data_IF_600865082406
#
_entry.id   IF_600865082406
#
_cell.length_a   1.000
_cell.length_b   1.000
_cell.length_c   1.000
_cell.angle_alpha   90.00
_cell.angle_beta   90.00
_cell.angle_gamma   90.00
#
_symmetry.space_group_name_H-M   'P 1'
#
loop_
_entity.id
_entity.type
_entity.pdbx_description
1 polymer ?
#
# COMPACT_ATOMS: atom_id res chain seq x y z
N UNK A 1 24.83 -11.82 6.38
CA UNK A 1 25.06 -11.70 5.32
C UNK A 1 24.31 -10.70 4.96
N UNK A 2 24.89 -9.68 4.01
CA UNK A 2 24.39 -8.49 3.57
C UNK A 2 23.03 -8.54 2.90
N UNK A 3 22.17 -7.80 2.08
CA UNK A 3 21.06 -8.43 1.36
C UNK A 3 21.30 -7.06 0.28
N UNK A 4 21.07 -7.28 -0.98
CA UNK A 4 21.24 -6.51 -2.07
C UNK A 4 19.99 -5.92 -1.88
N UNK A 5 20.25 -4.46 -1.40
CA UNK A 5 19.23 -3.50 -1.45
C UNK A 5 17.98 -3.19 -2.79
N UNK A 6 18.35 -3.28 -4.05
CA UNK A 6 17.76 -3.07 -5.11
C UNK A 6 16.94 -4.31 -5.23
N UNK A 7 17.24 -5.74 -4.82
CA UNK A 7 16.60 -6.86 -5.26
C UNK A 7 15.70 -7.00 -4.17
N UNK A 8 15.78 -6.92 -2.78
CA UNK A 8 15.31 -6.79 -1.82
C UNK A 8 13.57 -5.70 -1.87
N UNK A 9 13.87 -4.75 -2.85
CA UNK A 9 12.70 -3.72 -3.17
C UNK A 9 12.27 -4.48 -3.70
N UNK A 10 12.62 -4.59 -5.11
CA UNK A 10 12.02 -5.22 -6.60
C UNK A 10 11.46 -6.79 -5.40
N UNK A 11 12.25 -7.35 -5.11
CA UNK A 11 11.23 -8.89 -4.73
C UNK A 11 9.33 -8.43 -3.78
N UNK A 12 9.81 -7.78 -2.93
CA UNK A 12 8.32 -7.08 -1.92
C UNK A 12 7.98 -6.26 -2.76
N UNK A 13 8.24 -4.99 -3.71
CA UNK A 13 7.49 -4.20 -4.41
C UNK A 13 6.44 -4.98 -5.32
N UNK A 14 6.72 -6.14 -6.04
CA UNK A 14 6.12 -6.46 -7.43
C UNK A 14 4.54 -7.46 -6.54
N UNK A 15 4.86 -8.02 -5.08
CA UNK A 15 3.67 -8.71 -4.72
C UNK A 15 2.94 -7.74 -4.27
N UNK A 16 3.76 -7.03 -3.41
CA UNK A 16 2.74 -6.04 -2.68
C UNK A 16 1.70 -4.95 -3.73
N UNK A 17 2.33 -4.76 -5.01
CA UNK A 17 1.70 -4.00 -5.43
C UNK A 17 0.51 -4.55 -6.67
N UNK A 18 0.81 -6.29 -6.91
CA UNK A 18 -0.29 -7.26 -7.25
C UNK A 18 -1.00 -7.43 -6.53
N UNK A 19 -1.04 -7.91 -4.63
CA UNK A 19 -1.68 -7.47 -3.75
C UNK A 19 -2.82 -6.75 -4.18
N UNK A 20 -2.50 -5.07 -3.90
CA UNK A 20 -3.23 -3.77 -4.21
C UNK A 20 -4.15 -3.75 -5.07
N UNK A 21 -3.40 -4.25 -6.55
CA UNK A 21 -3.98 -4.47 -7.62
C UNK A 21 -5.36 -5.11 -7.29
N UNK A 22 -5.62 -6.17 -6.80
CA UNK A 22 -6.45 -7.28 -6.45
C UNK A 22 -7.65 -6.22 -5.97
N UNK A 23 -6.71 -6.36 -4.79
CA UNK A 23 -7.92 -5.57 -3.56
C UNK A 23 -8.46 -4.25 -4.43
N UNK A 24 -7.81 -3.26 -4.82
CA UNK A 24 -8.59 -2.14 -5.25
C UNK A 24 -9.63 -2.38 -6.61
N UNK A 25 -9.17 -3.30 -7.32
CA UNK A 25 -9.99 -4.04 -8.30
C UNK A 25 -11.08 -4.72 -7.57
N UNK A 26 -11.26 -5.50 -6.47
CA UNK A 26 -12.20 -5.91 -5.85
C UNK A 26 -13.38 -5.39 -4.85
N UNK A 27 -12.41 -3.97 -4.45
CA UNK A 27 -13.10 -3.07 -3.67
C UNK A 27 -14.21 -1.98 -4.25
N UNK A 28 -13.76 -2.01 -5.80
CA UNK A 28 -14.26 -1.12 -6.88
C UNK A 28 -15.33 -1.52 -7.58
N UNK A 29 -15.37 -2.84 -8.24
CA UNK A 29 -16.47 -3.77 -9.03
C UNK A 29 -17.58 -4.29 -7.59
N UNK A 30 -17.09 -4.35 -6.69
CA UNK A 30 -17.91 -4.80 -4.89
C UNK A 30 -19.14 -3.77 -5.09
N UNK A 31 -18.97 -2.84 -5.22
CA UNK A 31 -19.85 -1.62 -5.54
C UNK A 31 -20.48 -1.44 -3.83
N UNK A 32 -20.58 -2.36 -2.94
CA UNK A 32 -21.30 -2.12 -1.57
C UNK A 32 -20.31 -1.63 -0.38
N UNK A 33 -19.10 -2.08 -1.02
CA UNK A 33 -17.75 -1.16 0.22
C UNK A 33 -18.14 0.06 0.21
N UNK A 34 -18.31 0.71 -0.39
CA UNK A 34 -18.31 2.34 -0.65
C UNK A 34 -19.76 2.66 0.39
N UNK A 35 -20.58 1.96 -0.36
CA UNK A 35 -22.05 1.87 0.51
C UNK A 35 -22.07 1.66 1.87
N UNK A 36 -21.37 0.89 2.23
CA UNK A 36 -21.49 0.28 3.89
C UNK A 36 -20.65 1.02 4.31
N UNK A 37 -19.29 1.58 3.56
CA UNK A 37 -18.46 2.73 4.89
C UNK A 37 -19.42 3.97 4.71
N UNK A 38 -20.05 4.25 4.24
CA UNK A 38 -20.99 5.65 3.88
C UNK A 38 -22.03 5.23 4.65
N UNK A 39 -22.62 4.50 5.04
CA UNK A 39 -23.74 4.27 6.00
C UNK A 39 -23.07 3.87 7.10
N UNK A 40 -22.10 3.59 7.46
CA UNK A 40 -21.67 3.67 9.08
C UNK A 40 -21.03 4.60 9.12
N UNK A 41 -20.14 5.59 8.49
CA UNK A 41 -19.17 6.95 8.56
C UNK A 41 -20.69 7.66 9.09
N UNK A 42 -21.95 7.48 8.07
CA UNK A 42 -23.43 8.37 8.51
C UNK A 42 -23.80 8.06 9.85
N UNK A 43 -24.16 7.05 10.63
CA UNK A 43 -24.43 6.73 11.52
C UNK A 43 -23.66 7.00 12.94
N UNK A 44 -23.13 7.21 12.90
CA UNK A 44 -21.41 7.81 13.84
C UNK A 44 -21.47 9.47 13.73
N UNK A 45 -21.76 10.29 12.26
CA UNK A 45 -21.92 11.69 12.63
C UNK A 45 -23.52 12.33 11.55
N UNK A 46 -24.27 12.11 12.20
CA UNK A 46 -25.45 12.91 12.06
C UNK A 46 -25.21 13.74 11.31
N UNK A 47 -24.81 14.44 10.21
CA UNK A 47 -25.11 15.92 9.28
C UNK A 47 -25.14 15.37 8.00
N UNK A 48 -25.55 15.77 7.22
CA UNK A 48 -25.79 15.12 5.60
C UNK A 48 -25.09 16.06 5.23
N UNK A 49 -23.82 15.77 4.45
CA UNK A 49 -23.86 15.43 3.49
C UNK A 49 -24.40 14.71 2.55
N UNK A 50 -25.49 14.74 2.19
CA UNK A 50 -26.07 13.92 0.91
C UNK A 50 -25.15 14.12 0.03
N UNK A 51 -23.92 13.10 -0.14
CA UNK A 51 -23.70 12.72 -1.79
C UNK A 51 -24.60 11.36 -1.85
N UNK A 52 -25.44 12.15 -2.75
CA UNK A 52 -26.12 11.27 -3.43
C UNK A 52 -25.41 10.89 -4.42
N UNK A 53 -25.56 9.51 -4.68
CA UNK A 53 -25.01 9.04 -5.00
C UNK A 53 -24.36 8.83 -6.55
N UNK A 54 -23.89 9.84 -7.06
CA UNK A 54 -23.67 9.37 -8.72
C UNK A 54 -22.86 8.84 -8.18
N UNK A 55 -22.93 7.46 -9.24
CA UNK A 55 -22.43 6.03 -9.51
C UNK A 55 -21.28 6.93 -10.60
N UNK A 56 -19.94 6.50 -10.07
CA UNK A 56 -18.68 6.93 -10.61
C UNK A 56 -18.71 6.53 -12.03
N UNK A 57 -18.87 7.38 -12.97
CA UNK A 57 -17.90 7.00 -14.26
C UNK A 57 -17.33 5.72 -14.49
N UNK A 58 -17.36 4.76 -15.27
CA UNK A 58 -16.11 3.48 -15.11
C UNK A 58 -14.77 4.42 -15.36
N UNK A 59 -14.43 5.13 -15.59
CA UNK A 59 -13.44 5.83 -16.29
C UNK A 59 -13.11 6.63 -14.83
N UNK A 60 -13.46 7.06 -13.83
CA UNK A 60 -13.47 7.31 -13.04
C UNK A 60 -13.05 6.06 -11.93
N UNK A 61 -13.42 5.06 -11.93
CA UNK A 61 -12.88 3.75 -11.45
C UNK A 61 -11.58 3.34 -11.78
N UNK A 62 -11.24 3.42 -13.18
CA UNK A 62 -9.83 3.27 -13.75
C UNK A 62 -9.20 4.43 -13.18
N UNK A 63 -9.31 5.24 -13.42
CA UNK A 63 -8.36 6.37 -12.83
C UNK A 63 -7.72 6.49 -11.40
N UNK A 64 -9.05 6.23 -10.42
CA UNK A 64 -8.65 5.61 -8.81
C UNK A 64 -8.09 4.36 -8.85
N UNK A 65 -8.52 3.21 -9.68
CA UNK A 65 -7.40 1.85 -9.44
C UNK A 65 -5.74 2.27 -9.61
N UNK A 66 -5.23 3.09 -10.64
CA UNK A 66 -4.34 3.67 -10.95
C UNK A 66 -3.95 4.42 -10.24
N UNK A 67 -4.46 5.56 -9.39
CA UNK A 67 -4.03 6.28 -7.77
C UNK A 67 -3.53 5.08 -7.11
N UNK A 68 -4.67 4.32 -6.49
CA UNK A 68 -4.17 2.86 -5.45
C UNK A 68 -3.31 2.50 -6.32
N UNK A 69 -3.15 2.28 -6.86
CA UNK A 69 -1.46 1.12 -7.51
C UNK A 69 -0.05 2.65 -7.51
N UNK A 70 -0.38 3.69 -7.75
CA UNK A 70 0.57 4.57 -7.57
C UNK A 70 1.12 4.32 -6.30
N UNK A 71 0.36 4.88 -5.21
CA UNK A 71 0.78 4.61 -3.69
C UNK A 71 1.40 3.60 -3.44
N UNK A 72 0.53 2.83 -4.04
CA UNK A 72 1.03 1.49 -3.73
C UNK A 72 2.25 1.13 -3.64
N UNK A 73 2.82 1.37 -5.06
CA UNK A 73 4.10 1.20 -5.62
C UNK A 73 5.37 2.10 -4.57
N UNK A 74 4.79 3.32 -4.47
CA UNK A 74 5.48 4.28 -3.79
C UNK A 74 5.13 3.77 -2.15
N UNK A 75 4.67 2.78 -1.73
CA UNK A 75 4.57 2.90 -0.04
C UNK A 75 5.53 1.73 0.02
N UNK A 76 5.38 0.56 -0.92
CA UNK A 76 6.34 -0.72 -1.15
C UNK A 76 7.76 -0.65 -1.20
N UNK A 77 8.23 0.40 -2.01
CA UNK A 77 9.39 0.77 -2.01
C UNK A 77 9.85 1.75 -0.95
N UNK A 78 9.59 2.48 -0.09
CA UNK A 78 9.72 3.13 1.34
C UNK A 78 10.14 2.27 1.73
N UNK A 79 9.26 1.30 2.25
CA UNK A 79 9.28 0.20 3.87
C UNK A 79 9.93 -0.81 2.90
N UNK A 80 10.23 -1.57 2.12
CA UNK A 80 10.94 -2.40 1.92
C UNK A 80 12.10 -1.78 1.71
N UNK A 81 12.99 -0.50 1.39
CA UNK A 81 13.89 0.51 1.64
C UNK A 81 14.61 0.48 2.53
N UNK A 82 13.09 1.06 3.79
CA UNK A 82 13.37 0.75 5.13
C UNK A 82 13.73 -0.58 6.29
N UNK A 83 13.13 -1.30 5.44
CA UNK A 83 13.55 -2.70 6.09
C UNK A 83 14.85 -3.46 5.49
N UNK A 84 15.24 -3.16 4.44
CA UNK A 84 16.56 -3.69 3.65
C UNK A 84 17.74 -3.13 4.47
N UNK A 85 17.89 -1.63 5.14
CA UNK A 85 18.18 -0.60 5.18
C UNK A 85 18.69 -1.22 6.96
N UNK A 86 17.67 -1.32 7.52
CA UNK A 86 17.79 -1.68 8.92
C UNK A 86 18.41 -3.34 9.30
N UNK A 87 17.75 -4.53 8.32
CA UNK A 87 18.73 -5.70 8.25
C UNK A 87 19.79 -5.22 7.88
N UNK A 88 20.60 -4.76 7.10
CA UNK A 88 21.50 -5.00 6.90
C UNK A 88 22.49 -3.91 7.97
N UNK A 89 22.25 -2.75 8.77
CA UNK A 89 22.64 -2.39 9.87
C UNK A 89 22.46 -3.67 11.04
N UNK A 90 21.60 -4.05 11.52
CA UNK A 90 21.11 -4.98 12.53
C UNK A 90 22.34 -6.26 12.31
N UNK A 91 22.79 -6.93 11.08
CA UNK A 91 23.51 -7.84 10.60
C UNK A 91 25.11 -7.24 10.59
N UNK A 92 25.40 -6.24 11.03
CA UNK A 92 26.91 -5.48 11.23
C UNK A 92 27.35 -6.08 12.04
N UNK A 93 27.62 -7.23 12.68
CA UNK A 93 28.28 -7.42 13.92
C UNK A 93 29.21 -6.62 14.39
N UNK A 94 29.71 -6.39 15.57
CA UNK A 94 31.06 -5.50 15.69
C UNK A 94 32.18 -6.40 15.60
N UNK A 95 33.08 -5.54 14.92
CA UNK A 95 34.51 -6.04 14.49
C UNK A 95 35.09 -6.56 15.88
N UNK A 96 35.14 -8.28 15.95
CA UNK A 96 36.36 -8.31 16.91
C UNK A 96 37.42 -7.62 17.20
N UNK A 97 37.75 -6.83 18.43
CA UNK A 97 39.13 -6.13 18.55
C UNK A 97 40.17 -7.13 17.45
N UNK A 98 40.82 -6.45 16.74
CA UNK A 98 42.15 -7.00 15.92
C UNK A 98 43.44 -7.55 17.30
N UNK A 99 43.20 -8.20 17.33
CA UNK A 99 44.98 -8.99 18.30
C UNK A 99 45.83 -8.63 18.01
N UNK A 100 46.70 -7.35 18.76
CA UNK A 100 48.13 -6.67 17.68
C UNK A 100 48.54 -7.22 19.12
#
# INVERSE_FOLDING_TARGET
MKIDFRAFILAWTIPLVVALLIISIWARLSGQFGIAFLQTYNSIHPHPFTAAHPALLWWEHAVGVLLDLFYAVVDAVIFSGIAALLYNRLSSDPKPPSEV
#
